data_IF_495270121563
#
_entry.id   IF_495270121563
#
_cell.length_a   1.000
_cell.length_b   1.000
_cell.length_c   1.000
_cell.angle_alpha   90.00
_cell.angle_beta   90.00
_cell.angle_gamma   90.00
#
_symmetry.space_group_name_H-M   'P 1'
#
loop_
_entity.id
_entity.type
_entity.pdbx_description
1 polymer ?
#
# COMPACT_ATOMS: atom_id res chain seq x y z
N UNK A 1 -43.76 20.49 -18.57
CA UNK A 1 -42.39 20.01 -19.36
C UNK A 1 -41.64 19.23 -18.37
N UNK A 2 -41.70 18.05 -17.57
CA UNK A 2 -40.94 17.85 -15.95
C UNK A 2 -39.76 17.33 -16.58
N UNK A 3 -38.61 18.51 -16.78
CA UNK A 3 -36.93 17.66 -17.05
C UNK A 3 -36.44 16.81 -16.13
N UNK A 4 -36.59 15.40 -16.38
CA UNK A 4 -35.90 14.82 -15.37
C UNK A 4 -34.37 14.88 -15.42
N UNK A 5 -33.93 15.74 -14.00
CA UNK A 5 -32.33 15.87 -14.04
C UNK A 5 -31.88 14.32 -13.89
N UNK A 6 -31.30 13.82 -14.70
CA UNK A 6 -30.84 12.22 -14.19
C UNK A 6 -29.50 13.23 -13.84
N UNK A 7 -29.51 12.70 -12.41
CA UNK A 7 -27.94 12.66 -12.05
C UNK A 7 -26.92 11.61 -13.01
N UNK A 8 -25.81 11.72 -12.97
CA UNK A 8 -24.98 10.96 -13.88
C UNK A 8 -24.50 10.14 -13.16
N UNK A 9 -25.02 8.69 -13.05
CA UNK A 9 -24.36 7.70 -12.11
C UNK A 9 -22.84 7.49 -12.78
N UNK A 10 -22.58 8.27 -11.42
CA UNK A 10 -20.37 7.96 -11.99
C UNK A 10 -20.58 6.60 -11.67
N UNK A 11 -19.99 5.62 -12.64
CA UNK A 11 -19.72 4.25 -12.95
C UNK A 11 -19.23 3.83 -10.70
N UNK A 12 -19.33 3.28 -10.51
CA UNK A 12 -18.99 2.90 -8.86
C UNK A 12 -17.99 1.52 -9.03
N UNK A 13 -18.18 1.19 -10.26
CA UNK A 13 -17.50 -0.40 -10.51
C UNK A 13 -15.85 0.13 -10.73
N UNK A 14 -15.52 0.42 -11.03
CA UNK A 14 -14.04 1.03 -10.89
C UNK A 14 -13.48 1.23 -10.05
N UNK A 15 -14.10 1.84 -9.03
CA UNK A 15 -13.66 2.70 -7.83
C UNK A 15 -13.48 1.09 -6.66
N UNK A 16 -14.66 0.31 -6.47
CA UNK A 16 -14.85 -0.70 -5.78
C UNK A 16 -13.22 -1.79 -6.33
N UNK A 17 -13.52 -1.75 -7.37
CA UNK A 17 -12.14 -2.77 -7.65
C UNK A 17 -10.83 -2.48 -7.27
N UNK A 18 -10.33 -0.78 -7.88
CA UNK A 18 -9.38 -0.84 -6.58
C UNK A 18 -9.24 -1.16 -4.96
N UNK A 19 -10.03 -0.36 -4.30
CA UNK A 19 -10.26 -0.66 -3.02
C UNK A 19 -10.40 -2.38 -2.60
N UNK A 20 -11.01 -2.97 -3.24
CA UNK A 20 -10.44 -4.71 -3.41
C UNK A 20 -8.91 -4.55 -3.44
N UNK A 21 -8.80 -4.20 -4.40
CA UNK A 21 -7.01 -4.55 -4.77
C UNK A 21 -6.16 -4.34 -3.20
N UNK A 22 -6.67 -2.82 -2.44
CA UNK A 22 -6.26 -2.57 -1.15
C UNK A 22 -6.05 -3.98 0.17
N UNK A 23 -7.63 -4.39 -0.18
CA UNK A 23 -7.40 -5.66 0.70
C UNK A 23 -6.18 -6.97 0.04
N UNK A 24 -6.65 -6.75 -1.21
CA UNK A 24 -5.87 -8.01 -1.50
C UNK A 24 -4.51 -7.93 -1.03
N UNK A 25 -3.64 -6.94 -1.24
CA UNK A 25 -2.55 -6.08 -0.60
C UNK A 25 -2.28 -6.49 0.46
N UNK A 26 -3.10 -5.94 1.46
CA UNK A 26 -3.23 -6.25 2.91
C UNK A 26 -3.00 -7.53 3.27
N UNK A 27 -4.27 -8.48 2.46
CA UNK A 27 -4.40 -10.04 2.41
C UNK A 27 -2.70 -10.79 2.08
N UNK A 28 -1.92 -10.36 1.11
CA UNK A 28 -0.88 -10.89 0.48
C UNK A 28 0.44 -10.73 1.60
N UNK A 29 0.41 -9.34 2.02
CA UNK A 29 0.88 -8.76 3.56
C UNK A 29 1.17 -10.17 4.70
N UNK A 30 0.09 -9.93 4.69
CA UNK A 30 -0.67 -11.21 5.99
C UNK A 30 -0.16 -12.49 5.49
N UNK A 31 -0.76 -13.31 4.53
CA UNK A 31 -0.22 -14.07 3.82
C UNK A 31 1.42 -14.35 3.46
N UNK A 32 1.88 -13.42 3.83
CA UNK A 32 3.58 -13.37 3.33
C UNK A 32 4.37 -13.34 4.76
N UNK A 33 3.76 -12.45 5.73
CA UNK A 33 4.07 -12.37 7.16
C UNK A 33 4.06 -13.91 7.85
N UNK A 34 3.03 -14.47 7.64
CA UNK A 34 3.11 -16.09 8.38
C UNK A 34 3.92 -16.88 7.12
N UNK A 35 3.91 -16.95 6.27
CA UNK A 35 4.95 -17.68 5.35
C UNK A 35 6.37 -17.35 5.60
N UNK A 36 7.21 -16.42 6.11
CA UNK A 36 8.07 -15.87 6.38
C UNK A 36 8.11 -16.22 7.73
N UNK A 37 7.27 -16.74 8.13
CA UNK A 37 7.89 -17.16 9.85
C UNK A 37 7.91 -15.83 10.78
N UNK A 38 7.29 -14.86 10.52
CA UNK A 38 7.70 -13.70 11.75
C UNK A 38 6.65 -14.18 12.83
N UNK A 39 6.62 -13.25 13.90
CA UNK A 39 5.25 -13.41 15.34
C UNK A 39 4.12 -13.67 14.33
N UNK A 40 3.69 -14.07 15.39
CA UNK A 40 2.08 -14.74 15.25
C UNK A 40 1.20 -13.13 15.39
N UNK A 41 0.70 -13.22 14.74
CA UNK A 41 0.39 -11.70 14.42
C UNK A 41 -1.29 -11.76 15.72
N UNK A 42 -1.90 -12.64 16.02
CA UNK A 42 -2.93 -13.24 16.99
C UNK A 42 -2.35 -13.09 18.46
N UNK A 43 -1.25 -13.90 18.26
CA UNK A 43 -0.20 -13.67 19.61
C UNK A 43 0.21 -12.13 20.17
N UNK A 44 0.61 -11.39 18.78
CA UNK A 44 1.07 -10.23 19.23
C UNK A 44 0.06 -9.13 19.35
N UNK A 45 -1.27 -9.05 19.11
CA UNK A 45 -2.51 -8.72 19.53
C UNK A 45 -3.32 -8.94 20.74
N UNK A 46 -2.69 -9.94 21.27
CA UNK A 46 -2.79 -10.76 22.78
C UNK A 46 -1.92 -10.28 23.85
N UNK A 47 -0.84 -10.51 23.65
CA UNK A 47 0.20 -10.31 23.94
C UNK A 47 1.48 -8.83 24.16
N UNK A 48 1.08 -8.42 23.56
CA UNK A 48 1.64 -7.17 22.72
C UNK A 48 0.77 -5.98 22.05
N UNK A 49 -0.53 -5.91 22.26
CA UNK A 49 -1.60 -4.87 21.62
C UNK A 49 -1.19 -3.68 20.83
N UNK A 50 -0.10 -3.14 21.31
CA UNK A 50 0.09 -1.86 20.52
C UNK A 50 1.11 -2.20 18.84
N UNK A 51 2.11 -3.52 19.70
CA UNK A 51 2.77 -3.87 18.40
C UNK A 51 2.03 -4.16 16.89
N UNK A 52 1.42 -5.43 17.83
CA UNK A 52 -0.04 -6.03 16.56
C UNK A 52 -0.49 -5.20 15.77
N UNK A 53 -1.19 -4.25 16.29
CA UNK A 53 -2.24 -3.39 15.70
C UNK A 53 -1.48 -2.97 14.84
N UNK A 54 0.32 -1.80 15.19
CA UNK A 54 0.65 -1.34 14.70
C UNK A 54 1.29 -1.70 13.25
N UNK A 55 1.52 -3.21 13.37
CA UNK A 55 2.16 -4.08 12.02
C UNK A 55 0.84 -4.76 11.17
N UNK A 56 -0.66 -4.72 11.96
CA UNK A 56 -2.15 -4.73 10.97
C UNK A 56 -2.30 -3.25 10.20
N UNK A 57 -2.32 -2.15 10.70
CA UNK A 57 -2.53 -0.77 10.40
C UNK A 57 -1.06 -1.02 9.39
N UNK A 58 -0.11 -1.15 9.24
CA UNK A 58 0.67 -1.08 8.33
C UNK A 58 0.72 -1.87 6.89
N UNK A 59 0.13 -3.17 7.19
CA UNK A 59 -0.33 -3.87 6.39
C UNK A 59 -1.38 -3.26 5.65
N UNK A 60 -2.38 -2.93 5.98
CA UNK A 60 -3.73 -2.15 5.43
C UNK A 60 -3.54 -1.09 4.99
N UNK A 61 -2.68 -0.25 5.72
CA UNK A 61 -2.08 0.98 5.36
C UNK A 61 -1.50 1.31 3.76
N UNK A 62 -0.66 0.29 3.56
CA UNK A 62 0.61 0.09 2.80
C UNK A 62 -0.51 0.03 1.33
N UNK A 63 -1.50 -1.02 1.53
CA UNK A 63 -2.29 -1.36 0.58
C UNK A 63 -3.39 -0.63 0.27
N UNK A 64 -4.26 0.52 1.15
CA UNK A 64 -5.53 1.06 1.10
C UNK A 64 -4.98 2.47 0.89
N UNK A 65 -3.67 3.57 1.19
CA UNK A 65 -3.70 4.47 0.98
C UNK A 65 -3.04 4.68 -0.54
N UNK A 66 -2.15 3.85 -1.19
CA UNK A 66 -1.51 4.53 -2.46
C UNK A 66 -3.03 4.09 -3.83
N UNK A 67 -4.51 2.71 -3.29
CA UNK A 67 -5.59 2.59 -3.67
C UNK A 67 -6.18 4.42 -3.41
N UNK A 68 -6.22 4.92 -2.51
CA UNK A 68 -6.89 6.18 -2.16
C UNK A 68 -6.70 7.22 -3.30
N UNK A 69 -5.03 7.27 -3.17
CA UNK A 69 -4.42 8.24 -3.91
C UNK A 69 -4.82 7.87 -5.38
N UNK A 70 -4.88 6.92 -5.79
CA UNK A 70 -5.30 6.62 -7.24
C UNK A 70 -6.70 7.13 -8.20
N UNK A 71 -7.56 6.74 -7.02
CA UNK A 71 -8.85 7.56 -6.87
C UNK A 71 -9.14 8.53 -6.92
N UNK A 72 -8.56 9.26 -5.61
CA UNK A 72 -8.80 10.68 -5.50
C UNK A 72 -8.07 11.77 -6.29
N UNK A 73 -7.15 11.41 -6.59
CA UNK A 73 -5.69 12.37 -7.62
C UNK A 73 -5.33 11.89 -8.67
N UNK A 74 -6.35 10.37 -9.25
CA UNK A 74 -5.56 9.70 -10.80
C UNK A 74 -4.60 9.75 -11.40
N UNK A 75 -3.56 9.10 -9.79
CA UNK A 75 -2.41 9.38 -9.68
C UNK A 75 -1.87 7.75 -9.51
N UNK A 76 -1.44 7.34 -10.62
CA UNK A 76 -1.00 5.67 -10.15
C UNK A 76 0.78 5.24 -9.82
N UNK A 77 1.56 6.09 -9.85
CA UNK A 77 2.92 5.84 -9.09
C UNK A 77 2.94 5.15 -7.50
N UNK A 78 2.13 5.54 -6.90
CA UNK A 78 1.93 5.68 -5.42
C UNK A 78 1.47 4.12 -5.71
N UNK A 79 0.60 3.59 -6.14
CA UNK A 79 0.47 1.86 -6.44
C UNK A 79 1.67 0.93 -6.95
N UNK A 80 2.02 1.64 -8.04
CA UNK A 80 3.00 1.14 -8.48
C UNK A 80 4.55 0.70 -7.64
N UNK A 81 4.97 1.65 -7.11
CA UNK A 81 5.77 2.31 -5.73
C UNK A 81 5.55 0.88 -5.07
N UNK A 82 4.71 1.11 -4.26
CA UNK A 82 3.90 0.12 -3.34
C UNK A 82 4.72 -1.26 -3.34
N UNK A 83 3.68 -1.48 -5.07
CA UNK A 83 3.38 -3.08 -5.36
C UNK A 83 5.34 -3.68 -5.84
N UNK A 84 6.00 -2.71 -6.34
CA UNK A 84 7.34 -2.82 -6.68
C UNK A 84 8.12 -3.23 -5.28
N UNK A 85 7.73 -2.07 -4.13
CA UNK A 85 8.65 -2.34 -2.77
C UNK A 85 7.86 -3.86 -2.36
N UNK A 86 6.83 -4.11 -2.51
CA UNK A 86 6.20 -5.25 -1.91
C UNK A 86 7.03 -6.37 -2.37
N UNK A 87 6.79 -6.31 -3.63
CA UNK A 87 8.14 -7.42 -4.39
C UNK A 87 9.27 -7.89 -4.39
N UNK A 88 10.20 -6.52 -4.19
CA UNK A 88 11.15 -6.49 -4.10
C UNK A 88 12.21 -7.03 -2.66
N UNK A 89 11.05 -6.55 -1.61
CA UNK A 89 11.01 -6.73 -0.32
C UNK A 89 11.01 -8.27 0.51
N UNK A 90 9.75 -9.01 -0.65
CA UNK A 90 9.43 -10.42 -0.26
C UNK A 90 10.00 -11.32 -1.04
N UNK A 91 10.77 -10.79 -1.98
CA UNK A 91 12.02 -11.52 -3.04
C UNK A 91 13.21 -11.78 -2.67
N UNK A 92 13.46 -10.18 -1.78
CA UNK A 92 14.59 -10.53 -0.87
C UNK A 92 15.17 -11.27 0.19
N UNK A 93 14.03 -11.54 0.72
CA UNK A 93 13.07 -12.23 1.71
C UNK A 93 13.74 -13.86 1.51
N UNK A 94 13.17 -14.13 0.36
CA UNK A 94 13.03 -15.61 0.04
C UNK A 94 14.13 -15.86 -0.60
N UNK A 95 15.39 -15.18 -0.81
CA UNK A 95 16.65 -15.64 -1.53
C UNK A 95 17.64 -15.50 -0.17
N UNK A 96 16.98 -14.94 0.60
CA UNK A 96 17.89 -15.17 1.90
C UNK A 96 18.82 -14.20 1.60
N UNK A 97 18.45 -12.68 1.36
CA UNK A 97 19.67 -11.54 0.57
C UNK A 97 19.76 -11.17 1.97
N UNK A 98 19.45 -11.06 3.12
CA UNK A 98 19.40 -10.25 4.09
C UNK A 98 19.33 -10.94 5.40
N UNK A 99 20.29 -11.69 6.15
CA UNK A 99 20.17 -11.85 7.15
C UNK A 99 21.00 -10.64 8.18
N UNK A 100 19.89 -9.41 8.60
CA UNK A 100 20.31 -8.39 9.10
C UNK A 100 21.78 -8.68 9.86
N UNK A 101 22.77 -7.92 9.57
CA UNK A 101 24.24 -8.32 10.53
C UNK A 101 23.79 -7.85 11.95
N UNK A 102 22.60 -7.01 12.40
CA UNK A 102 22.62 -6.51 13.54
C UNK A 102 21.34 -7.15 14.00
N UNK A 103 20.84 -8.37 13.33
CA UNK A 103 19.79 -9.14 13.87
C UNK A 103 18.77 -8.31 13.81
N UNK A 104 18.22 -7.98 13.11
CA UNK A 104 17.39 -6.82 12.70
C UNK A 104 16.34 -7.74 11.91
N UNK A 105 14.79 -7.19 11.74
CA UNK A 105 13.89 -8.03 10.65
C UNK A 105 14.35 -8.23 9.04
N UNK A 106 14.29 -8.98 8.27
CA UNK A 106 14.11 -9.24 7.17
C UNK A 106 13.90 -8.02 6.16
N UNK A 107 14.54 -7.72 5.33
CA UNK A 107 14.05 -6.76 4.12
C UNK A 107 12.40 -6.93 3.96
N UNK A 108 11.24 -7.82 4.06
CA UNK A 108 10.09 -7.80 3.91
C UNK A 108 9.41 -7.05 5.57
N UNK A 109 10.17 -7.48 6.69
CA UNK A 109 9.81 -7.29 7.88
C UNK A 109 10.05 -5.58 8.31
N UNK A 110 11.02 -5.11 7.10
CA UNK A 110 11.43 -3.33 7.40
C UNK A 110 10.37 -2.95 6.42
N UNK A 111 10.14 -3.63 5.54
CA UNK A 111 8.91 -2.92 4.46
C UNK A 111 7.78 -3.05 5.29
N UNK A 112 7.35 -3.79 5.80
CA UNK A 112 6.28 -3.94 7.00
C UNK A 112 6.34 -3.00 8.25
N UNK A 113 7.13 -2.74 9.00
CA UNK A 113 7.70 -2.16 9.92
C UNK A 113 7.54 -0.67 9.85
N UNK A 114 8.06 -0.53 8.36
CA UNK A 114 8.44 0.92 8.15
C UNK A 114 7.35 1.55 7.12
N UNK A 115 6.56 1.00 6.95
CA UNK A 115 5.11 1.99 6.44
C UNK A 115 4.84 2.95 6.37
N UNK A 116 5.08 3.86 7.54
CA UNK A 116 4.54 5.34 7.66
C UNK A 116 5.46 5.82 6.64
N UNK A 117 6.87 5.76 6.84
CA UNK A 117 7.82 6.41 5.86
C UNK A 117 7.58 5.94 4.09
N UNK A 118 7.24 4.31 4.25
CA UNK A 118 7.19 3.92 2.72
C UNK A 118 5.57 5.06 2.02
N UNK A 119 4.44 4.87 2.55
CA UNK A 119 2.99 5.42 2.61
C UNK A 119 3.68 7.64 2.23
N UNK A 120 4.48 7.84 3.13
CA UNK A 120 5.07 9.28 2.93
C UNK A 120 6.06 9.55 1.29
N UNK A 121 6.80 8.29 1.30
CA UNK A 121 7.20 8.39 -0.48
C UNK A 121 6.31 7.71 -1.10
N UNK A 122 5.06 7.18 -0.92
CA UNK A 122 4.27 7.37 -1.89
C UNK A 122 3.11 8.46 -2.54
N UNK A 123 3.20 9.02 -0.87
CA UNK A 123 2.59 10.41 -1.53
C UNK A 123 3.03 11.10 -1.94
N UNK A 124 4.58 11.80 -1.95
CA UNK A 124 5.73 12.45 -2.41
C UNK A 124 5.67 12.02 -4.17
N UNK A 125 6.47 10.25 -4.79
CA UNK A 125 5.49 10.27 -5.98
C UNK A 125 4.60 9.96 -6.77
N UNK A 126 3.18 10.42 -5.91
CA UNK A 126 1.72 10.69 -6.10
C UNK A 126 1.65 12.56 -6.69
N UNK A 127 2.68 13.12 -5.82
CA UNK A 127 2.55 14.41 -5.43
C UNK A 127 3.51 15.05 -6.58
N UNK A 128 4.70 14.20 -6.92
CA UNK A 128 5.10 14.72 -8.24
C UNK A 128 4.66 14.81 -9.39
N UNK A 129 3.80 13.27 -9.79
CA UNK A 129 3.28 12.74 -10.87
C UNK A 129 2.23 13.74 -11.62
N UNK A 130 1.33 14.60 -10.04
CA UNK A 130 0.18 15.10 -10.47
C UNK A 130 1.31 16.70 -10.97
N UNK A 131 2.17 16.90 -10.74
CA UNK A 131 2.79 18.27 -10.69
C UNK A 131 3.44 18.16 -12.47
N UNK A 132 3.99 16.69 -12.65
CA UNK A 132 4.38 16.55 -13.77
C UNK A 132 3.31 16.81 -14.98
N UNK A 133 2.13 16.04 -14.94
CA UNK A 133 1.09 16.31 -15.90
C UNK A 133 0.52 17.30 -16.02
N UNK A 134 0.84 18.53 -14.65
CA UNK A 134 0.01 19.67 -14.90
C UNK A 134 0.70 20.58 -15.55
N UNK A 135 1.76 20.24 -15.70
CA UNK A 135 3.25 20.97 -16.96
C UNK A 135 2.31 20.26 -18.17
N UNK A 136 2.98 19.25 -18.58
CA UNK A 136 2.50 18.63 -19.96
C UNK A 136 1.21 19.45 -20.54
N UNK A 137 0.31 19.21 -19.63
CA UNK A 137 -1.27 20.22 -20.18
C UNK A 137 -0.81 21.62 -20.27
N UNK A 138 -0.22 22.35 -19.45
CA UNK A 138 -0.02 23.76 -20.05
C UNK A 138 1.00 24.20 -21.04
N UNK A 139 1.90 22.85 -21.65
CA UNK A 139 2.38 23.50 -22.40
C UNK A 139 1.95 23.70 -23.50
N UNK A 140 2.34 25.38 -24.43
CA UNK A 140 1.44 25.07 -25.48
C UNK A 140 1.81 24.63 -26.90
#
# INVERSE_FOLDING_TARGET
>A
MAENSETPSISMVPAIYRLVAGFLHAGVAIFLWNFFSYDNLWELLLVKPPSGAYILIGMFALGFVPVLYSITQKSISPVLLVSVLLTVSAYSEWQGYFTSPFGGPGPFGVYILSWVGVVLLAGLAGNVELKLKQRETAAP
#
